data_IF_340907875011
#
_entry.id   IF_340907875011
#
_cell.length_a   1.000
_cell.length_b   1.000
_cell.length_c   1.000
_cell.angle_alpha   90.00
_cell.angle_beta   90.00
_cell.angle_gamma   90.00
#
_symmetry.space_group_name_H-M   'P 1'
#
loop_
_entity.id
_entity.type
_entity.pdbx_description
1 polymer ?
#
# COMPACT_ATOMS: atom_id res chain seq x y z
N UNK A 1 11.91 -4.39 -9.71
CA UNK A 1 10.07 -4.45 -9.92
C UNK A 1 10.10 -5.85 -8.79
N UNK A 2 10.33 -6.88 -9.32
CA UNK A 2 10.02 -8.09 -8.44
C UNK A 2 10.38 -8.36 -7.04
N UNK A 3 11.23 -7.49 -6.13
CA UNK A 3 11.48 -7.53 -5.01
C UNK A 3 10.85 -6.58 -4.41
N UNK A 4 10.24 -5.58 -5.00
CA UNK A 4 9.17 -4.93 -4.18
C UNK A 4 7.91 -4.70 -4.15
N UNK A 5 7.69 -5.88 -5.15
CA UNK A 5 5.92 -6.54 -5.22
C UNK A 5 6.08 -7.91 -4.23
N UNK A 6 7.11 -8.56 -4.22
CA UNK A 6 7.28 -9.45 -3.17
C UNK A 6 6.98 -8.67 -1.68
N UNK A 7 7.71 -7.79 -1.22
CA UNK A 7 7.69 -7.00 -0.46
C UNK A 7 6.58 -6.71 -0.01
N UNK A 8 5.43 -6.31 -1.02
CA UNK A 8 4.32 -5.40 -0.40
C UNK A 8 3.32 -6.57 0.02
N UNK A 9 3.65 -7.74 -1.20
CA UNK A 9 2.42 -9.29 -0.87
C UNK A 9 3.26 -9.13 0.97
N UNK A 10 4.24 -9.48 1.21
CA UNK A 10 4.53 -10.19 2.77
C UNK A 10 3.61 -8.76 3.94
N UNK A 11 4.27 -7.54 3.19
CA UNK A 11 3.06 -7.28 4.37
C UNK A 11 1.65 -6.96 4.15
N UNK A 12 1.13 -7.45 3.21
CA UNK A 12 -0.11 -7.43 2.81
C UNK A 12 -0.72 -8.67 3.58
N UNK A 13 0.20 -10.07 3.55
CA UNK A 13 -0.06 -11.09 4.30
C UNK A 13 -0.06 -11.03 6.00
N UNK A 14 0.71 -10.05 6.22
CA UNK A 14 0.88 -9.50 7.72
C UNK A 14 -0.12 -8.67 8.27
N UNK A 15 -0.61 -8.15 7.53
CA UNK A 15 -1.73 -7.66 7.97
C UNK A 15 -3.06 -8.67 7.75
N UNK A 16 -3.27 -9.56 6.85
CA UNK A 16 -4.20 -10.34 6.59
C UNK A 16 -3.98 -11.30 7.84
N UNK A 17 -3.11 -11.75 8.46
CA UNK A 17 -2.76 -12.55 9.57
C UNK A 17 -3.02 -11.82 11.14
N UNK A 18 -3.08 -10.82 10.70
CA UNK A 18 -3.19 -9.81 11.89
C UNK A 18 -5.13 -10.00 11.90
N UNK A 19 -5.57 -9.78 11.21
CA UNK A 19 -6.73 -9.79 11.22
C UNK A 19 -7.70 -10.93 11.60
N UNK A 20 -7.05 -11.75 10.79
CA UNK A 20 -7.53 -13.32 11.34
C UNK A 20 -7.64 -13.32 12.75
N UNK A 21 -6.47 -13.29 13.74
CA UNK A 21 -6.13 -12.93 14.41
C UNK A 21 -7.41 -12.71 15.64
N UNK A 22 -7.07 -10.90 15.19
CA UNK A 22 -8.47 -10.27 16.02
C UNK A 22 -9.68 -11.01 15.27
N UNK A 23 -10.04 -11.20 14.87
CA UNK A 23 -11.67 -12.06 14.56
C UNK A 23 -12.10 -13.13 15.39
N UNK A 24 -10.77 -13.75 15.74
CA UNK A 24 -10.87 -15.19 16.52
C UNK A 24 -10.49 -14.57 18.31
N UNK A 25 -10.21 -13.48 18.43
CA UNK A 25 -9.59 -13.40 19.65
C UNK A 25 -10.89 -12.18 20.46
N UNK A 26 -11.37 -11.90 21.58
CA UNK A 26 -12.25 -10.57 22.11
C UNK A 26 -11.04 -9.87 22.43
N UNK A 27 -10.62 -8.93 21.31
CA UNK A 27 -9.63 -7.97 21.18
C UNK A 27 -10.43 -6.46 21.52
N UNK A 28 -9.94 -5.84 22.43
CA UNK A 28 -10.07 -4.49 23.16
C UNK A 28 -9.22 -3.44 22.44
N UNK A 29 -9.98 -3.60 21.05
CA UNK A 29 -9.45 -2.19 20.43
C UNK A 29 -9.78 -0.92 20.13
N UNK A 30 -9.60 0.57 20.97
CA UNK A 30 -10.08 1.68 20.90
C UNK A 30 -10.78 1.79 19.39
N UNK A 31 -12.14 2.09 19.57
CA UNK A 31 -12.64 2.41 18.36
C UNK A 31 -11.87 3.72 17.18
N UNK A 32 -11.44 4.65 18.29
CA UNK A 32 -10.45 5.77 17.58
C UNK A 32 -9.52 5.00 16.94
N UNK A 33 -8.88 4.01 17.03
CA UNK A 33 -7.62 3.22 16.24
C UNK A 33 -8.02 2.93 15.39
N UNK A 34 -9.32 2.25 15.21
CA UNK A 34 -10.03 1.27 14.37
C UNK A 34 -10.44 2.26 13.09
N UNK A 35 -11.18 3.26 13.32
CA UNK A 35 -11.06 4.39 12.39
C UNK A 35 -10.06 4.75 11.79
N UNK A 36 -9.01 4.99 12.50
CA UNK A 36 -7.44 5.90 12.05
C UNK A 36 -7.18 4.73 11.35
N UNK A 37 -6.83 3.70 11.35
CA UNK A 37 -6.26 1.69 10.47
C UNK A 37 -7.97 2.27 8.92
N UNK A 38 -8.61 2.24 9.31
CA UNK A 38 -9.55 1.93 8.30
C UNK A 38 -9.59 3.62 7.29
N UNK A 39 -9.21 4.80 7.75
CA UNK A 39 -8.89 5.72 6.90
C UNK A 39 -7.64 5.85 5.85
N UNK A 40 -6.49 5.17 7.08
CA UNK A 40 -5.13 4.67 6.55
C UNK A 40 -4.96 4.10 5.43
N UNK A 41 -5.99 2.77 5.65
CA UNK A 41 -6.17 1.66 4.42
C UNK A 41 -6.97 2.18 3.69
N UNK A 42 -7.89 2.77 3.64
CA UNK A 42 -8.39 4.03 2.45
C UNK A 42 -7.87 4.79 1.59
N UNK A 43 -6.68 5.23 2.23
CA UNK A 43 -5.66 6.01 1.60
C UNK A 43 -4.36 4.94 0.53
N UNK A 44 -3.94 4.17 0.94
CA UNK A 44 -2.73 3.20 0.83
C UNK A 44 -3.94 2.14 -0.15
N UNK A 45 -5.35 1.88 -0.66
CA UNK A 45 -5.72 1.70 -1.19
C UNK A 45 -5.92 2.46 -2.76
N UNK A 46 -5.45 3.66 -2.58
CA UNK A 46 -5.95 4.59 -3.75
C UNK A 46 -4.55 4.59 -4.23
N UNK A 47 -3.74 4.26 -3.33
CA UNK A 47 -2.05 4.44 -3.89
C UNK A 47 -1.62 3.25 -4.73
N UNK A 48 -2.27 1.93 -4.28
CA UNK A 48 -2.43 0.73 -5.34
C UNK A 48 -3.20 1.07 -6.15
N UNK A 49 -3.79 1.40 -6.46
CA UNK A 49 -4.59 1.87 -7.76
C UNK A 49 -4.11 2.25 -8.64
N UNK A 50 -3.29 3.72 -7.98
CA UNK A 50 -1.95 4.55 -8.95
C UNK A 50 -0.94 3.80 -9.78
N UNK A 51 -0.37 2.84 -8.41
CA UNK A 51 0.23 1.80 -8.78
C UNK A 51 -0.01 0.93 -9.97
N UNK A 52 -0.96 0.09 -9.89
CA UNK A 52 -1.47 -0.29 -10.91
C UNK A 52 -1.45 -0.04 -12.11
N UNK A 53 -1.90 1.60 -12.09
CA UNK A 53 -2.54 1.99 -13.59
C UNK A 53 -1.18 2.61 -14.33
N UNK A 54 0.04 3.04 -13.45
CA UNK A 54 1.43 3.14 -13.58
C UNK A 54 2.06 1.96 -14.31
N UNK A 55 1.84 1.30 -13.69
CA UNK A 55 2.76 -0.01 -14.50
C UNK A 55 2.10 -0.56 -15.94
N UNK A 56 0.58 -0.61 -15.36
CA UNK A 56 0.12 -1.08 -16.78
C UNK A 56 0.50 -0.24 -17.82
N UNK A 57 0.25 0.42 -17.98
CA UNK A 57 0.10 1.83 -19.09
C UNK A 57 1.26 2.87 -19.01
N UNK A 58 2.45 2.66 -18.76
CA UNK A 58 3.61 2.79 -18.42
C UNK A 58 3.38 4.38 -18.26
N UNK A 59 2.36 4.82 -17.44
CA UNK A 59 2.09 6.16 -17.41
C UNK A 59 2.64 7.33 -16.43
N UNK A 60 4.08 7.93 -17.01
CA UNK A 60 4.43 8.89 -16.30
C UNK A 60 3.34 9.97 -15.04
N UNK A 61 2.31 10.19 -15.89
CA UNK A 61 1.54 10.97 -15.08
C UNK A 61 0.81 10.48 -13.90
N UNK A 62 0.38 9.48 -14.26
CA UNK A 62 -0.38 8.01 -12.82
C UNK A 62 1.02 8.15 -12.06
N UNK A 63 1.94 8.36 -12.19
CA UNK A 63 3.60 8.68 -11.16
C UNK A 63 3.82 9.42 -10.34
N UNK A 64 3.14 10.71 -10.64
CA UNK A 64 2.63 12.10 -10.19
C UNK A 64 2.03 11.68 -9.16
N UNK A 65 1.03 11.62 -9.88
CA UNK A 65 -0.45 11.34 -8.75
C UNK A 65 -0.31 10.52 -7.67
N UNK A 66 0.78 8.89 -8.05
CA UNK A 66 1.38 8.27 -6.50
C UNK A 66 2.21 9.01 -5.43
N UNK A 67 2.79 9.84 -6.29
CA UNK A 67 3.65 10.73 -5.13
C UNK A 67 2.96 11.31 -4.45
N UNK A 68 1.58 12.27 -4.63
CA UNK A 68 0.92 13.16 -3.91
C UNK A 68 0.24 12.33 -3.09
N UNK A 69 -0.41 11.05 -3.66
CA UNK A 69 -0.84 10.14 -2.66
C UNK A 69 -0.27 9.34 -1.62
N UNK A 70 0.90 9.51 -1.36
CA UNK A 70 2.17 9.19 -0.38
C UNK A 70 1.93 9.91 0.94
N UNK A 71 1.84 11.42 0.52
CA UNK A 71 1.82 12.13 1.92
C UNK A 71 0.24 12.20 2.48
N UNK A 72 -0.47 12.00 2.38
CA UNK A 72 -2.19 12.09 3.28
C UNK A 72 -1.73 10.56 3.72
N UNK A 73 -1.27 9.47 3.50
CA UNK A 73 -0.57 7.71 4.16
C UNK A 73 -0.25 8.09 5.00
N UNK A 74 1.68 8.72 5.13
CA UNK A 74 2.24 9.24 6.06
C UNK A 74 1.74 10.13 7.10
N UNK A 75 0.72 11.09 6.56
CA UNK A 75 0.02 11.71 7.42
C UNK A 75 -0.61 10.79 8.15
N UNK A 76 -1.68 10.18 7.97
CA UNK A 76 -2.48 9.05 8.62
C UNK A 76 -1.96 8.60 9.28
N UNK A 77 -0.85 7.35 9.56
CA UNK A 77 0.50 6.58 9.98
C UNK A 77 0.90 8.11 11.39
N UNK A 78 1.55 8.56 11.05
CA UNK A 78 1.58 10.20 12.21
C UNK A 78 0.38 10.53 12.98
N UNK A 79 -0.70 10.31 12.62
CA UNK A 79 -2.03 10.79 13.88
C UNK A 79 -2.42 9.83 14.36
N UNK A 80 -2.33 8.29 13.46
CA UNK A 80 -2.28 6.77 14.49
C UNK A 80 -1.24 6.93 15.64
N UNK A 81 -0.39 7.39 15.22
CA UNK A 81 0.99 7.29 16.12
C UNK A 81 1.19 7.82 17.71
N UNK A 82 0.55 9.17 16.89
CA UNK A 82 0.46 10.42 18.27
C UNK A 82 -1.13 9.54 19.18
N UNK A 83 -2.47 9.19 18.31
CA UNK A 83 -3.31 8.60 19.30
C UNK A 83 -2.96 7.56 20.03
N UNK A 84 -2.31 6.51 19.39
CA UNK A 84 -1.84 5.36 20.23
C UNK A 84 -0.66 5.99 21.21
N UNK A 85 0.20 6.45 21.14
CA UNK A 85 0.71 6.83 22.09
C UNK A 85 -0.06 7.41 23.76
N UNK A 86 -1.21 8.26 23.14
CA UNK A 86 -1.77 8.94 24.11
C UNK A 86 -2.44 8.12 24.66
N UNK A 87 -3.41 7.03 24.16
CA UNK A 87 -3.70 5.94 24.59
C UNK A 87 -2.86 4.96 25.95
N UNK A 88 -1.92 4.85 25.35
CA UNK A 88 -0.80 4.18 26.47
C UNK A 88 -0.34 4.73 27.59
N UNK A 89 -0.46 6.28 27.25
CA UNK A 89 0.14 6.98 28.56
C UNK A 89 -0.85 7.22 29.23
N UNK A 90 -2.15 7.39 28.99
CA UNK A 90 -3.17 7.71 29.86
C UNK A 90 -3.90 7.00 30.04
N UNK A 91 -4.16 5.36 29.93
CA UNK A 91 -5.00 4.28 29.98
C UNK A 91 -4.13 3.33 31.02
N UNK A 92 -2.72 2.94 31.35
CA UNK A 92 -1.56 2.54 31.46
C UNK A 92 -2.29 0.29 31.34
N UNK A 93 -2.70 0.79 30.29
CA UNK A 93 -3.18 -0.88 29.25
C UNK A 93 -2.28 -1.92 30.36
N UNK A 94 -3.19 -3.25 30.39
CA UNK A 94 -2.89 -4.26 31.07
C UNK A 94 -1.73 -5.06 30.13
N UNK A 95 -1.15 -5.84 30.26
CA UNK A 95 -0.25 -6.66 29.32
C UNK A 95 -1.40 -7.46 28.04
N UNK A 96 -2.57 -8.10 28.22
CA UNK A 96 -3.12 -7.86 27.13
C UNK A 96 -3.39 -6.88 26.26
N UNK A 97 -4.05 -6.14 26.56
CA UNK A 97 -4.33 -4.98 25.44
C UNK A 97 -3.35 -4.15 25.60
N UNK A 98 -2.14 -4.17 26.21
CA UNK A 98 -0.77 -3.72 25.22
C UNK A 98 -0.37 -4.53 24.30
N UNK A 99 -0.81 -5.67 24.43
CA UNK A 99 -0.07 -7.27 23.09
C UNK A 99 -0.99 -6.44 21.96
N UNK A 100 -2.51 -6.22 22.32
CA UNK A 100 -3.51 -6.21 20.79
C UNK A 100 -2.90 -4.35 20.46
N UNK A 101 -2.78 -3.64 21.31
CA UNK A 101 -2.35 -2.26 21.10
C UNK A 101 -1.36 -2.45 20.22
N UNK A 102 0.15 -2.84 20.24
CA UNK A 102 1.14 -3.04 19.61
C UNK A 102 0.99 -3.86 18.15
N UNK A 103 -0.25 -4.91 18.33
CA UNK A 103 -0.85 -5.38 17.05
C UNK A 103 -1.25 -4.62 16.08
N UNK A 104 -2.27 -3.31 16.87
CA UNK A 104 -2.60 -2.77 16.25
C UNK A 104 -1.41 -1.33 15.17
N UNK A 105 -0.65 -1.04 16.31
CA UNK A 105 0.27 0.19 15.42
C UNK A 105 1.26 -0.89 14.69
N UNK A 106 1.34 -2.12 14.74
CA UNK A 106 1.80 -2.89 13.61
C UNK A 106 1.02 -3.06 12.14
N UNK A 107 -0.21 -3.11 12.46
CA UNK A 107 -1.04 -3.06 11.00
C UNK A 107 -0.84 -1.48 10.41
N UNK A 108 -0.72 -0.24 10.71
CA UNK A 108 -1.02 0.67 10.35
C UNK A 108 0.92 1.20 9.94
N UNK A 109 2.09 0.50 10.57
CA UNK A 109 3.25 0.50 10.03
C UNK A 109 3.26 -0.29 8.76
N UNK A 110 2.41 -1.72 8.17
CA UNK A 110 2.60 -2.18 7.02
C UNK A 110 1.88 -1.41 6.41
N UNK A 111 0.69 -1.08 6.29
CA UNK A 111 -0.10 -0.05 5.74
C UNK A 111 0.86 1.09 4.96
N UNK A 112 1.53 2.19 5.61
CA UNK A 112 2.78 3.10 5.11
C UNK A 112 3.51 2.31 4.50
N UNK A 113 4.16 1.16 4.89
CA UNK A 113 5.17 0.64 4.28
C UNK A 113 4.53 0.00 2.66
N UNK A 114 3.41 0.18 2.30
CA UNK A 114 2.96 -0.48 1.17
C UNK A 114 2.91 0.64 0.63
N UNK A 115 2.79 1.30 0.94
CA UNK A 115 2.73 3.28 -0.03
C UNK A 115 4.09 3.40 0.17
N UNK A 116 5.37 3.83 0.90
CA UNK A 116 6.04 3.38 0.17
C UNK A 116 7.14 2.95 -0.60
N UNK A 117 6.81 1.43 -0.81
CA UNK A 117 7.31 0.41 -1.72
C UNK A 117 6.72 0.60 -2.73
N UNK A 118 5.47 1.48 -2.97
CA UNK A 118 4.41 1.66 -4.28
C UNK A 118 5.22 3.34 -4.50
N UNK A 119 5.98 3.76 -3.45
CA UNK A 119 6.45 4.99 -4.31
C UNK A 119 7.89 4.59 -4.98
N UNK A 120 8.09 3.68 -4.32
CA UNK A 120 9.67 3.20 -4.97
C UNK A 120 9.74 2.49 -6.33
N UNK A 121 8.44 1.79 -6.46
CA UNK A 121 8.11 1.95 -7.98
C UNK A 121 7.88 2.36 -8.86
N UNK A 122 7.28 3.32 -8.62
CA UNK A 122 7.03 4.70 -9.67
C UNK A 122 8.51 5.39 -10.04
N UNK A 123 9.17 5.52 -9.33
CA UNK A 123 10.83 6.07 -9.18
C UNK A 123 11.53 5.24 -10.09
N UNK A 124 11.51 3.98 -9.93
CA UNK A 124 11.72 2.65 -11.26
C UNK A 124 11.66 2.82 -12.25
N UNK A 125 10.12 2.89 -12.48
CA UNK A 125 9.03 2.87 -13.40
C UNK A 125 9.89 3.89 -14.44
N UNK A 126 10.03 5.46 -13.70
CA UNK A 126 10.29 6.78 -14.16
C UNK A 126 11.33 6.29 -14.94
N UNK A 127 12.34 5.51 -14.30
CA UNK A 127 13.82 5.25 -14.83
C UNK A 127 13.82 4.47 -15.99
N UNK A 128 12.77 3.51 -15.97
CA UNK A 128 12.49 2.72 -16.91
C UNK A 128 12.22 2.91 -18.37
N UNK A 129 11.08 4.76 -18.22
CA UNK A 129 10.97 4.95 -19.33
C UNK A 129 11.28 6.06 -19.94
N UNK A 130 12.01 7.06 -18.96
CA UNK A 130 12.95 7.89 -19.36
C UNK A 130 14.73 8.11 -19.29
N UNK A 131 15.03 6.87 -18.94
CA UNK A 131 16.84 6.43 -18.89
C UNK A 131 16.91 7.19 -17.48
N UNK A 132 16.41 8.55 -16.64
CA UNK A 132 17.03 9.16 -15.67
C UNK A 132 16.40 9.01 -14.77
N UNK A 133 17.40 8.67 -13.72
CA UNK A 133 17.17 8.57 -12.34
C UNK A 133 16.60 10.13 -11.61
N UNK A 134 15.17 10.01 -11.47
CA UNK A 134 14.34 11.08 -10.72
C UNK A 134 14.23 10.48 -9.02
N UNK A 135 14.09 11.49 -8.47
CA UNK A 135 13.25 11.34 -6.93
C UNK A 135 12.29 11.33 -6.87
N UNK A 136 11.51 11.20 -6.02
CA UNK A 136 9.94 11.37 -5.45
C UNK A 136 9.85 12.96 -5.55
N UNK A 137 10.61 13.81 -5.07
CA UNK A 137 10.82 15.23 -5.30
C UNK A 137 10.79 15.68 -6.46
N UNK A 138 11.73 15.31 -7.51
CA UNK A 138 11.99 15.83 -9.06
C UNK A 138 10.77 15.46 -9.98
N UNK A 139 10.18 14.59 -9.66
CA UNK A 139 8.85 14.12 -10.30
C UNK A 139 7.33 15.07 -10.18
N UNK A 140 7.53 14.87 -8.69
CA UNK A 140 6.58 16.46 -7.91
C UNK A 140 6.38 17.59 -8.64
N UNK A 141 7.76 18.60 -8.84
CA UNK A 141 8.39 19.42 -9.43
C UNK A 141 8.55 19.56 -10.59
N UNK A 142 8.79 18.29 -11.25
CA UNK A 142 8.63 18.31 -12.87
C UNK A 142 7.21 18.82 -13.33
N UNK A 143 7.29 19.35 -14.78
CA UNK A 143 5.76 19.86 -15.58
C UNK A 143 5.54 18.36 -16.04
N UNK A 144 4.23 18.20 -16.45
CA UNK A 144 3.63 16.89 -17.01
C UNK A 144 4.46 17.02 -18.43
N UNK A 145 4.29 17.62 -19.43
CA UNK A 145 5.17 18.05 -20.69
C UNK A 145 6.22 17.91 -20.54
N UNK A 146 7.61 18.35 -19.54
CA UNK A 146 8.81 18.07 -19.10
C UNK A 146 8.70 16.22 -19.14
N UNK A 147 8.35 15.58 -18.36
CA UNK A 147 8.69 14.49 -18.41
C UNK A 147 7.87 13.23 -19.32
N UNK A 148 6.96 13.30 -20.03
CA UNK A 148 6.92 13.21 -21.25
C UNK A 148 7.62 13.20 -22.71
N UNK A 149 8.30 14.50 -22.59
CA UNK A 149 9.24 14.46 -23.71
C UNK A 149 10.47 13.99 -23.42
N UNK A 150 10.87 13.51 -22.27
CA UNK A 150 12.50 12.76 -21.67
C UNK A 150 12.12 11.53 -22.03
N UNK A 151 10.45 10.72 -22.53
CA UNK A 151 10.32 9.85 -22.65
C UNK A 151 11.06 8.86 -23.75
N UNK A 152 12.01 7.60 -23.57
CA UNK A 152 12.99 7.07 -24.82
C UNK A 152 11.17 6.67 -25.43
N UNK A 153 12.04 6.75 -27.19
CA UNK A 153 10.90 6.49 -27.95
C UNK A 153 10.74 5.03 -28.05
N UNK A 154 9.63 4.32 -28.09
CA UNK A 154 9.69 3.00 -28.45
C UNK A 154 10.29 1.98 -28.86
N UNK A 155 10.98 1.43 -28.89
CA UNK A 155 11.87 0.56 -29.63
C UNK A 155 13.20 0.60 -29.37
N UNK A 156 13.59 1.78 -28.80
CA UNK A 156 15.01 1.79 -27.72
C UNK A 156 15.01 1.34 -26.52
N UNK A 157 14.05 1.43 -25.66
CA UNK A 157 13.45 0.65 -24.27
C UNK A 157 12.86 -0.46 -24.56
N UNK A 158 13.25 -1.23 -22.96
CA UNK A 158 12.55 -2.25 -22.42
C UNK A 158 11.02 -1.87 -22.71
N UNK A 159 9.98 -2.53 -23.71
CA UNK A 159 8.57 -2.33 -24.13
C UNK A 159 8.07 -3.68 -23.45
N UNK A 160 7.28 -2.52 -22.09
CA UNK A 160 6.34 -3.51 -21.44
C UNK A 160 5.17 -3.53 -22.55
N UNK A 161 4.61 -3.90 -22.86
CA UNK A 161 3.55 -4.12 -23.69
C UNK A 161 2.77 -4.32 -22.82
N UNK A 162 1.19 -3.00 -22.93
CA UNK A 162 0.13 -3.64 -21.80
C UNK A 162 -0.81 -4.74 -22.34
N UNK A 163 -0.83 -5.20 -21.02
CA UNK A 163 -1.87 -6.52 -21.59
C UNK A 163 -3.39 -6.00 -21.23
N UNK A 164 -4.07 -5.66 -22.32
CA UNK A 164 -5.21 -4.97 -22.42
C UNK A 164 -6.07 -5.58 -21.74
N UNK A 165 -6.05 -6.77 -20.61
CA UNK A 165 -7.03 -7.18 -20.26
C UNK A 165 -6.99 -7.11 -18.52
N UNK A 166 -6.23 -6.46 -18.03
CA UNK A 166 -6.14 -5.85 -16.66
C UNK A 166 -7.31 -5.26 -16.23
N UNK A 167 -8.59 -5.43 -16.01
CA UNK A 167 -9.35 -4.97 -14.98
C UNK A 167 -8.75 -4.24 -13.98
N UNK A 168 -8.75 -2.90 -13.70
CA UNK A 168 -8.14 -2.42 -12.42
C UNK A 168 -8.63 -2.48 -11.29
N UNK A 169 -7.95 -2.86 -10.18
CA UNK A 169 -8.72 -3.02 -9.06
C UNK A 169 -8.84 -1.99 -8.52
N UNK A 170 -8.78 -0.73 -8.44
CA UNK A 170 -8.79 0.49 -7.98
C UNK A 170 -10.51 0.96 -8.75
N UNK A 171 -11.23 0.11 -9.49
CA UNK A 171 -12.71 0.07 -9.95
C UNK A 171 -13.88 -0.36 -9.56
N UNK A 172 -13.25 -1.21 -8.69
CA UNK A 172 -13.91 -2.41 -8.10
C UNK A 172 -14.47 -1.69 -6.45
N UNK A 173 -15.89 -1.98 -6.53
CA UNK A 173 -16.51 -1.02 -5.21
C UNK A 173 -16.03 -2.23 -4.30
N UNK A 174 -15.96 -1.76 -3.02
CA UNK A 174 -14.77 -1.77 -1.34
C UNK A 174 -15.32 -3.37 -1.24
N UNK A 175 -16.80 -3.56 -1.66
CA UNK A 175 -17.55 -4.40 -1.05
C UNK A 175 -16.92 -5.91 -2.08
N UNK A 176 -16.76 -5.49 -3.47
CA UNK A 176 -16.15 -6.71 -4.25
C UNK A 176 -14.85 -6.77 -3.88
N UNK A 177 -13.86 -5.87 -3.07
CA UNK A 177 -12.37 -5.69 -2.93
C UNK A 177 -12.46 -6.94 -1.50
N UNK A 178 -13.67 -6.63 -0.82
CA UNK A 178 -13.87 -7.78 0.51
C UNK A 178 -13.85 -9.10 0.39
N UNK A 179 -15.00 -9.16 -0.63
CA UNK A 179 -14.57 -10.87 -0.97
C UNK A 179 -13.95 -11.38 -2.00
N UNK A 180 -13.22 -10.64 -2.51
CA UNK A 180 -11.79 -11.38 -3.22
C UNK A 180 -10.40 -11.32 -2.17
N UNK A 181 -10.51 -10.53 -0.96
CA UNK A 181 -9.68 -10.57 0.01
C UNK A 181 -10.34 -12.19 0.90
N UNK A 182 -11.75 -12.47 0.90
CA UNK A 182 -11.81 -13.50 1.74
C UNK A 182 -11.61 -14.62 1.31
N UNK A 183 -11.59 -14.75 -0.14
CA UNK A 183 -11.02 -15.52 -1.46
C UNK A 183 -9.56 -15.82 -0.81
N UNK A 184 -8.61 -14.88 -0.77
CA UNK A 184 -7.21 -15.00 -1.02
C UNK A 184 -6.94 -15.45 0.56
N UNK A 185 -7.57 -14.76 1.22
CA UNK A 185 -7.41 -15.56 2.92
C UNK A 185 -7.98 -17.26 3.24
N UNK A 186 -8.50 -17.35 2.40
CA UNK A 186 -8.99 -19.09 2.27
C UNK A 186 -7.69 -19.70 1.77
N UNK A 187 -7.63 -19.46 0.25
CA UNK A 187 -6.59 -20.26 -0.55
C UNK A 187 -5.15 -19.98 0.43
N UNK A 188 -4.53 -18.68 1.37
CA UNK A 188 -3.26 -19.22 1.81
C UNK A 188 -3.62 -19.84 2.88
N UNK A 189 -4.44 -19.74 3.77
CA UNK A 189 -4.75 -20.98 4.43
C UNK A 189 -4.91 -22.17 4.35
N UNK A 190 -5.77 -22.74 3.43
CA UNK A 190 -5.30 -24.19 2.58
C UNK A 190 -3.45 -24.46 2.46
N UNK A 191 -2.84 -23.48 1.50
CA UNK A 191 -1.55 -23.92 1.67
C UNK A 191 -0.65 -23.77 2.94
N UNK A 192 -1.08 -23.20 3.69
CA UNK A 192 0.08 -23.10 4.93
C UNK A 192 -0.69 -24.62 6.10
N UNK A 193 -2.19 -25.53 5.67
CA UNK A 193 -2.47 -26.59 6.31
C UNK A 193 -1.83 -27.72 5.34
N UNK A 194 -1.25 -27.67 4.63
CA UNK A 194 -0.50 -28.37 3.76
C UNK A 194 0.74 -28.71 4.07
N UNK A 195 1.52 -27.67 4.37
CA UNK A 195 2.73 -27.32 4.71
C UNK A 195 2.90 -28.80 6.03
N UNK A 196 2.11 -28.65 7.02
CA UNK A 196 2.28 -29.63 8.17
C UNK A 196 2.24 -30.76 8.16
#
# INVERSE_FOLDING_TARGET
MNFNLARMSDHVRSIARGAKRKANADLKIPNELVELIETEASLVYQVLGATATALVNNDLSAMRSLMDLDEPVRQAYEEFFRVYNHIVSVEEPDEHAYDDLRRTIMTSRYLERISSVSVEIGTRLTFLLTGQRWSASDILEADEGELENMRIPSGEGVILEPKTDARYVADLPLDEVGAKLATLIREIDAEDEDED
#
